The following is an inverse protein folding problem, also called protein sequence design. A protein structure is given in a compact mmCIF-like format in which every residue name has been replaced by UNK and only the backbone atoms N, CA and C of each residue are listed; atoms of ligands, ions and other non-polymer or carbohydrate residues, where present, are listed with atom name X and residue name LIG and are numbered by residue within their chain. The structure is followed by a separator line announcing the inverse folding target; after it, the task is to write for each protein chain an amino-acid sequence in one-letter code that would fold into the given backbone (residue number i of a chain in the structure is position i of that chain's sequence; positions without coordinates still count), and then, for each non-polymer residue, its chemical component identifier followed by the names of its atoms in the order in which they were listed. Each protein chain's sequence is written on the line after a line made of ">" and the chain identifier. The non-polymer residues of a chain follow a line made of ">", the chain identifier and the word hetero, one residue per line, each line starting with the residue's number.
data_IF_174296774460
#
_entry.id   IF_174296774460
#
_cell.length_a   1.000
_cell.length_b   1.000
_cell.length_c   1.000
_cell.angle_alpha   90.00
_cell.angle_beta   90.00
_cell.angle_gamma   90.00
#
_symmetry.space_group_name_H-M   'P 1'
#
loop_
_entity.id
_entity.type
_entity.pdbx_description
1 polymer ?
#
# COMPACT_ATOMS: atom_id res chain seq x y z
N UNK A 1 11.36 85.88 15.98
CA UNK A 1 10.71 85.48 15.11
C UNK A 1 11.08 84.51 13.85
N UNK A 2 10.10 83.12 13.68
CA UNK A 2 9.07 82.49 13.69
C UNK A 2 9.83 83.10 11.91
N UNK A 3 9.70 82.03 10.67
CA UNK A 3 9.26 80.80 10.17
C UNK A 3 10.20 79.86 9.89
N UNK A 4 10.54 78.74 9.95
CA UNK A 4 9.95 77.36 8.95
C UNK A 4 9.79 77.36 7.48
N UNK A 5 10.47 76.90 6.74
CA UNK A 5 10.49 75.85 5.62
C UNK A 5 11.40 74.86 5.34
N UNK A 6 11.87 73.65 5.82
CA UNK A 6 11.26 72.80 4.95
C UNK A 6 11.44 71.93 3.83
N UNK A 7 12.67 71.19 3.87
CA UNK A 7 12.80 70.06 3.25
C UNK A 7 11.74 69.43 1.70
N UNK A 8 12.19 69.25 0.64
CA UNK A 8 12.49 67.84 -0.44
C UNK A 8 13.64 67.54 -1.44
N UNK A 9 14.13 66.20 -0.61
CA UNK A 9 15.14 65.54 -1.37
C UNK A 9 14.19 64.50 -2.65
N UNK A 10 14.64 64.70 -3.41
CA UNK A 10 13.70 63.96 -4.46
C UNK A 10 14.61 62.46 -4.43
N UNK A 11 13.79 61.22 -3.55
CA UNK A 11 14.16 59.64 -3.98
C UNK A 11 13.25 59.28 -4.63
N UNK A 12 13.80 58.51 -5.88
CA UNK A 12 13.40 57.65 -6.71
C UNK A 12 13.02 56.35 -6.50
N UNK A 13 11.44 56.90 -6.30
CA UNK A 13 10.65 55.08 -5.70
C UNK A 13 10.92 54.73 -7.22
N UNK A 14 11.34 53.77 -7.07
CA UNK A 14 11.55 52.09 -8.21
C UNK A 14 9.92 51.44 -7.88
N UNK A 15 9.28 51.66 -8.25
CA UNK A 15 8.22 50.59 -8.19
C UNK A 15 8.33 49.72 -9.11
N UNK A 16 8.89 48.32 -8.18
CA UNK A 16 8.64 46.78 -9.17
C UNK A 16 7.37 46.60 -9.00
N UNK A 17 6.57 47.04 -10.03
CA UNK A 17 5.42 46.17 -10.80
C UNK A 17 5.73 44.73 -10.13
N UNK A 18 5.41 44.30 -8.95
CA UNK A 18 5.40 42.88 -8.94
C UNK A 18 4.29 42.16 -10.32
N UNK A 19 4.48 41.60 -11.12
CA UNK A 19 4.06 40.75 -12.70
C UNK A 19 3.31 39.53 -11.01
N UNK A 20 2.77 39.97 -10.62
CA UNK A 20 1.80 38.88 -10.06
C UNK A 20 1.69 37.73 -11.63
N UNK A 21 2.22 37.12 -11.93
CA UNK A 21 1.95 35.92 -13.26
C UNK A 21 0.40 35.46 -12.60
N UNK A 22 -0.84 35.65 -13.69
CA UNK A 22 -1.98 35.31 -13.45
C UNK A 22 -1.61 33.65 -13.31
N UNK A 23 -1.74 32.81 -12.36
CA UNK A 23 -2.25 31.54 -12.44
C UNK A 23 -2.85 31.43 -13.37
N UNK A 24 -2.42 30.73 -14.41
CA UNK A 24 -3.73 30.07 -15.51
C UNK A 24 -4.31 28.78 -14.80
N UNK A 25 -5.83 28.85 -14.34
CA UNK A 25 -6.34 27.76 -14.11
C UNK A 25 -6.01 26.66 -14.84
N UNK A 26 -5.64 25.52 -14.36
CA UNK A 26 -5.40 24.09 -15.53
C UNK A 26 -6.74 23.48 -16.10
N UNK A 27 -6.42 22.79 -16.87
CA UNK A 27 -8.24 22.60 -17.40
C UNK A 27 -8.68 21.70 -16.05
N UNK A 28 -9.59 21.36 -16.42
CA UNK A 28 -10.15 20.19 -15.30
C UNK A 28 -9.86 18.86 -15.55
N UNK A 29 -9.67 18.17 -14.57
CA UNK A 29 -9.23 16.43 -15.15
C UNK A 29 -10.33 15.71 -15.82
N UNK A 30 -10.24 14.93 -16.70
CA UNK A 30 -11.48 14.53 -17.84
C UNK A 30 -11.80 13.03 -16.73
N UNK A 31 -12.73 12.57 -15.87
CA UNK A 31 -13.57 11.38 -15.52
C UNK A 31 -14.18 10.67 -16.23
N UNK A 32 -13.83 9.59 -16.71
CA UNK A 32 -14.46 8.25 -17.55
C UNK A 32 -15.09 7.76 -16.44
N UNK A 33 -16.41 7.65 -15.83
CA UNK A 33 -16.87 6.66 -14.93
C UNK A 33 -17.91 6.22 -15.81
N UNK A 34 -17.81 5.06 -15.61
CA UNK A 34 -19.36 3.98 -16.03
C UNK A 34 -19.61 2.67 -14.48
N UNK A 35 -20.54 2.85 -13.84
CA UNK A 35 -20.86 2.08 -13.19
C UNK A 35 -21.55 0.68 -13.71
N UNK A 36 -21.58 -0.31 -12.47
CA UNK A 36 -22.14 -1.91 -13.28
C UNK A 36 -23.60 -1.79 -13.70
N UNK A 37 -24.25 -1.00 -13.43
CA UNK A 37 -25.80 -0.64 -13.76
C UNK A 37 -25.82 -0.17 -15.15
N UNK A 38 -24.79 1.31 -15.40
CA UNK A 38 -24.86 1.72 -16.93
C UNK A 38 -24.21 0.90 -18.05
N UNK A 39 -23.55 -0.04 -16.90
CA UNK A 39 -22.46 -1.01 -18.48
C UNK A 39 -23.79 -2.65 -18.63
N UNK A 40 -25.07 -1.83 -18.12
CA UNK A 40 -25.71 -3.44 -17.80
C UNK A 40 -25.15 -4.36 -17.59
N UNK A 41 -24.52 -4.71 -16.60
CA UNK A 41 -24.18 -5.85 -15.55
C UNK A 41 -25.22 -6.15 -15.03
N UNK A 42 -25.70 -7.17 -14.61
CA UNK A 42 -26.76 -7.37 -14.00
C UNK A 42 -26.01 -8.41 -12.40
N UNK A 43 -25.05 -9.40 -12.62
CA UNK A 43 -25.06 -10.03 -12.10
C UNK A 43 -23.54 -9.97 -11.06
N UNK A 44 -23.53 -10.65 -10.09
CA UNK A 44 -22.62 -10.03 -9.19
C UNK A 44 -21.33 -10.82 -9.29
N UNK A 45 -20.23 -9.88 -9.50
CA UNK A 45 -18.92 -10.31 -10.05
C UNK A 45 -18.21 -10.96 -9.19
N UNK A 46 -18.21 -12.15 -8.32
CA UNK A 46 -18.11 -12.20 -6.98
C UNK A 46 -17.11 -13.45 -7.49
N UNK A 47 -15.94 -13.50 -6.47
CA UNK A 47 -15.23 -14.96 -6.70
C UNK A 47 -15.53 -15.43 -5.82
N UNK A 48 -15.59 -16.93 -5.42
CA UNK A 48 -16.30 -17.64 -4.68
C UNK A 48 -14.81 -18.80 -4.24
N UNK A 49 -13.90 -18.48 -5.07
CA UNK A 49 -12.51 -18.97 -4.40
C UNK A 49 -11.74 -18.17 -5.06
N UNK A 50 -10.61 -17.92 -4.13
CA UNK A 50 -9.18 -17.25 -4.70
C UNK A 50 -8.66 -17.63 -5.79
N UNK A 51 -8.55 -18.51 -6.47
CA UNK A 51 -8.17 -19.03 -7.45
C UNK A 51 -9.12 -18.65 -8.88
N UNK A 52 -10.14 -18.46 -8.62
CA UNK A 52 -11.06 -17.68 -9.57
C UNK A 52 -10.47 -15.93 -9.96
N UNK A 53 -10.00 -15.33 -8.97
CA UNK A 53 -9.07 -14.29 -9.27
C UNK A 53 -7.61 -14.33 -9.12
N UNK A 54 -6.97 -15.42 -8.93
CA UNK A 54 -5.37 -15.60 -9.49
C UNK A 54 -5.55 -16.03 -11.12
N UNK A 55 -6.61 -16.57 -11.55
CA UNK A 55 -6.87 -17.15 -13.17
C UNK A 55 -7.26 -15.58 -13.74
N UNK A 56 -7.77 -14.81 -12.84
CA UNK A 56 -7.89 -13.39 -14.05
C UNK A 56 -6.98 -12.57 -14.41
N UNK A 57 -6.78 -12.56 -15.70
CA UNK A 57 -6.05 -11.36 -16.44
C UNK A 57 -7.01 -10.43 -16.65
N UNK A 58 -6.50 -9.10 -16.74
CA UNK A 58 -7.05 -7.62 -16.76
C UNK A 58 -7.21 -7.77 -18.38
N UNK A 59 -8.36 -7.05 -19.32
CA UNK A 59 -8.56 -7.83 -20.01
C UNK A 59 -7.69 -6.46 -20.78
N UNK A 60 -7.38 -7.05 -22.69
CA UNK A 60 -6.21 -6.72 -23.55
C UNK A 60 -6.68 -4.88 -23.51
N UNK A 61 -5.81 -4.52 -23.49
CA UNK A 61 -5.49 -2.85 -23.45
C UNK A 61 -6.02 -1.79 -22.15
N UNK A 62 -5.96 -2.51 -21.24
CA UNK A 62 -5.65 -2.02 -19.53
C UNK A 62 -4.23 -1.84 -19.53
N UNK A 63 -2.92 -1.89 -20.10
CA UNK A 63 -1.49 -1.45 -19.81
C UNK A 63 -1.08 -2.17 -18.55
N UNK A 64 -0.18 -1.45 -18.19
CA UNK A 64 0.20 -1.97 -17.48
C UNK A 64 -0.36 -1.92 -15.77
N UNK A 65 -1.89 -3.04 -15.90
CA UNK A 65 -2.33 -3.53 -15.14
C UNK A 65 -1.68 -4.08 -13.29
N UNK A 66 -2.19 -3.91 -12.42
CA UNK A 66 -1.88 -4.39 -11.09
C UNK A 66 -3.28 -5.06 -10.79
N UNK A 67 -3.68 -6.73 -10.29
CA UNK A 67 -5.00 -6.80 -9.56
C UNK A 67 -4.79 -6.90 -8.43
N UNK A 68 -6.00 -6.18 -7.93
CA UNK A 68 -6.04 -6.16 -6.35
C UNK A 68 -7.62 -7.03 -6.02
N UNK A 69 -7.74 -7.40 -4.91
CA UNK A 69 -8.95 -7.84 -4.41
C UNK A 69 -9.16 -7.11 -3.02
N UNK A 70 -10.53 -7.01 -3.08
CA UNK A 70 -11.21 -7.05 -2.05
C UNK A 70 -12.40 -7.76 -1.57
N UNK A 71 -12.33 -8.42 -0.30
CA UNK A 71 -13.21 -9.44 -0.08
C UNK A 71 -13.66 -10.48 -1.38
N UNK A 72 -14.52 -10.78 -1.71
CA UNK A 72 -15.17 -11.25 -3.20
C UNK A 72 -15.21 -10.53 -4.29
N UNK A 73 -14.31 -9.37 -4.44
CA UNK A 73 -14.59 -8.87 -5.46
C UNK A 73 -13.25 -8.66 -6.28
N UNK A 74 -13.10 -8.25 -7.49
CA UNK A 74 -11.68 -8.24 -7.93
C UNK A 74 -11.57 -6.49 -8.58
N UNK A 75 -10.46 -6.24 -8.72
CA UNK A 75 -10.11 -4.86 -10.01
C UNK A 75 -8.92 -5.08 -9.70
N UNK A 76 -8.65 -4.06 -11.52
CA UNK A 76 -7.87 -3.82 -12.03
C UNK A 76 -7.47 -2.54 -11.68
N UNK A 77 -5.85 -1.92 -11.06
CA UNK A 77 -5.89 -0.65 -10.82
C UNK A 77 -4.37 -0.71 -11.86
N UNK A 78 -4.53 0.64 -12.36
CA UNK A 78 -3.88 1.21 -13.16
C UNK A 78 -2.90 2.81 -13.05
N UNK A 79 -2.16 3.23 -13.75
CA UNK A 79 -1.31 4.67 -13.52
C UNK A 79 -2.57 5.57 -13.28
N UNK A 80 -3.63 5.40 -14.63
CA UNK A 80 -5.28 6.12 -14.37
C UNK A 80 -5.90 5.99 -13.96
N UNK A 81 -6.28 4.89 -13.08
CA UNK A 81 -7.94 4.96 -12.45
C UNK A 81 -7.70 3.20 -11.79
N UNK A 82 -9.12 2.82 -12.59
CA UNK A 82 -9.46 1.62 -11.72
C UNK A 82 -10.42 1.26 -12.64
N UNK A 83 -10.72 -0.16 -12.85
CA UNK A 83 -11.46 -0.83 -13.47
C UNK A 83 -12.11 -2.18 -12.60
N UNK A 84 -13.38 -2.73 -12.32
CA UNK A 84 -13.79 -3.61 -11.88
C UNK A 84 -13.95 -5.00 -12.69
N UNK A 85 -13.11 -5.91 -12.40
CA UNK A 85 -13.46 -6.66 -13.27
C UNK A 85 -14.18 -8.17 -12.52
N UNK A 86 -14.14 -9.24 -13.86
CA UNK A 86 -15.64 -10.00 -13.34
C UNK A 86 -14.92 -11.79 -12.92
N UNK A 87 -15.34 -12.47 -12.69
CA UNK A 87 -15.25 -14.12 -13.21
C UNK A 87 -16.14 -14.58 -14.11
N UNK A 88 -15.80 -15.40 -15.27
CA UNK A 88 -14.79 -16.01 -15.44
C UNK A 88 -13.59 -15.36 -16.26
N UNK A 89 -13.90 -14.26 -17.16
CA UNK A 89 -13.15 -13.68 -18.08
C UNK A 89 -12.82 -12.35 -17.82
N UNK A 90 -12.34 -12.09 -16.67
CA UNK A 90 -11.71 -10.94 -16.13
C UNK A 90 -12.57 -9.38 -16.80
N UNK A 91 -13.80 -9.67 -17.47
CA UNK A 91 -14.15 -8.65 -18.40
C UNK A 91 -14.82 -7.50 -17.13
N UNK A 92 -14.50 -6.62 -18.06
CA UNK A 92 -14.36 -5.10 -17.98
C UNK A 92 -16.39 -4.93 -17.31
N UNK A 93 -16.66 -4.48 -15.97
CA UNK A 93 -17.74 -4.32 -15.72
C UNK A 93 -18.10 -2.99 -14.72
N UNK A 94 -17.16 -2.30 -14.64
CA UNK A 94 -17.36 -0.78 -14.30
C UNK A 94 -16.15 0.21 -14.08
N UNK A 95 -15.55 1.05 -14.31
CA UNK A 95 -14.60 2.00 -14.57
C UNK A 95 -15.01 3.12 -14.24
N UNK A 96 -13.66 3.60 -13.36
CA UNK A 96 -13.58 4.76 -12.95
C UNK A 96 -11.91 5.27 -13.61
N UNK A 97 -11.54 6.07 -14.55
CA UNK A 97 -10.84 6.30 -15.19
C UNK A 97 -10.65 7.87 -15.49
N UNK A 98 -9.45 8.69 -15.23
CA UNK A 98 -8.76 9.81 -14.97
C UNK A 98 -8.20 9.95 -15.99
N UNK A 99 -8.21 10.68 -16.93
CA UNK A 99 -7.90 11.27 -18.56
C UNK A 99 -6.97 12.31 -18.35
N UNK A 100 -5.49 12.20 -19.14
CA UNK A 100 -4.56 12.99 -19.35
C UNK A 100 -3.30 12.51 -18.70
N UNK A 101 -2.06 12.93 -18.15
CA UNK A 101 -1.19 13.02 -17.93
C UNK A 101 -1.23 12.46 -15.91
N UNK A 102 -1.99 12.56 -15.75
CA UNK A 102 -2.64 12.50 -14.42
C UNK A 102 -1.92 11.06 -13.84
N UNK A 103 -0.98 11.17 -12.65
CA UNK A 103 -1.22 9.83 -12.42
C UNK A 103 -2.23 10.03 -11.28
N UNK A 104 -2.92 8.52 -10.99
CA UNK A 104 -3.98 8.31 -9.26
C UNK A 104 -3.20 7.69 -8.41
N UNK A 105 -3.77 8.17 -7.01
CA UNK A 105 -3.44 6.88 -6.01
C UNK A 105 -4.84 6.10 -6.21
N UNK A 106 -4.80 4.81 -5.65
CA UNK A 106 -5.21 4.01 -5.42
C UNK A 106 -5.41 3.14 -4.40
N UNK A 107 -6.67 3.19 -3.57
CA UNK A 107 -5.71 3.20 -1.89
C UNK A 107 -7.33 1.92 -1.33
N UNK A 108 -6.82 0.86 -0.44
CA UNK A 108 -7.91 0.09 -0.43
C UNK A 108 -7.60 0.01 1.29
N UNK A 109 -8.29 0.99 1.63
CA UNK A 109 -8.64 0.95 3.69
C UNK A 109 -8.89 -0.17 3.72
N UNK A 110 -8.12 -0.25 4.97
CA UNK A 110 -8.29 -1.32 5.96
C UNK A 110 -9.43 -1.07 6.72
N UNK A 111 -10.50 -2.60 6.87
CA UNK A 111 -12.21 -2.24 8.09
C UNK A 111 -12.93 -1.49 6.74
N UNK A 112 -12.67 -1.61 5.53
CA UNK A 112 -14.00 -1.55 4.63
C UNK A 112 -14.48 -2.13 3.37
N UNK A 113 -15.17 -2.58 3.20
CA UNK A 113 -14.76 -3.45 1.29
C UNK A 113 -15.09 -2.08 0.31
N UNK A 114 -14.73 -0.78 0.81
CA UNK A 114 -14.73 1.06 -0.24
C UNK A 114 -13.04 0.52 -1.01
N UNK A 115 -13.44 1.09 -1.84
CA UNK A 115 -12.02 1.20 -2.56
C UNK A 115 -11.86 3.30 -2.54
N UNK A 116 -10.79 3.35 -2.93
CA UNK A 116 -10.38 5.15 -2.62
C UNK A 116 -9.47 4.96 -4.03
N UNK A 117 -9.92 6.28 -4.98
CA UNK A 117 -9.03 6.81 -6.01
C UNK A 117 -8.79 8.41 -5.84
N UNK A 118 -7.89 8.73 -5.66
CA UNK A 118 -7.22 9.87 -5.53
C UNK A 118 -6.93 10.93 -6.56
N UNK A 119 -6.97 11.81 -7.10
CA UNK A 119 -6.41 12.31 -7.74
C UNK A 119 -6.81 13.85 -8.11
N UNK A 120 -5.39 14.98 -8.90
CA UNK A 120 -6.16 16.69 -8.87
C UNK A 120 -7.26 16.79 -9.56
N UNK A 121 -7.81 17.38 -9.20
CA UNK A 121 -9.01 18.28 -10.18
C UNK A 121 -8.72 19.10 -11.00
N UNK A 122 -7.33 19.66 -11.52
CA UNK A 122 -6.81 19.99 -12.23
C UNK A 122 -5.88 19.54 -12.94
N UNK A 123 -5.12 19.90 -13.66
CA UNK A 123 -3.52 19.74 -14.21
C UNK A 123 -2.68 20.33 -13.78
N UNK A 124 -2.92 21.44 -12.80
CA UNK A 124 -1.96 21.84 -12.16
C UNK A 124 -1.94 21.80 -11.05
N UNK A 125 -0.02 21.89 -10.76
CA UNK A 125 0.77 21.34 -9.96
C UNK A 125 0.00 21.80 -8.66
N UNK A 126 -0.90 23.20 -7.97
CA UNK A 126 -1.43 23.44 -7.03
C UNK A 126 -2.63 23.37 -7.01
N UNK A 127 -3.26 22.10 -7.79
CA UNK A 127 -4.53 21.96 -7.80
C UNK A 127 -5.44 20.81 -6.63
N UNK A 128 -6.25 21.67 -5.71
CA UNK A 128 -6.74 20.53 -4.96
C UNK A 128 -6.94 18.79 -5.12
N UNK A 129 -6.75 18.12 -4.79
CA UNK A 129 -7.18 16.54 -4.61
C UNK A 129 -8.71 16.44 -4.58
N UNK A 130 -9.30 15.50 -5.43
CA UNK A 130 -10.13 14.71 -5.25
C UNK A 130 -10.25 13.45 -4.50
N UNK A 131 -10.60 13.25 -3.57
CA UNK A 131 -10.70 11.95 -2.89
C UNK A 131 -12.32 11.00 -3.61
N UNK A 132 -12.30 10.31 -3.95
CA UNK A 132 -13.48 9.30 -4.81
C UNK A 132 -13.42 8.01 -4.01
N UNK A 133 -14.91 7.72 -3.09
CA UNK A 133 -14.90 6.55 -2.46
C UNK A 133 -15.58 5.66 -3.03
N UNK A 134 -15.08 4.22 -3.55
CA UNK A 134 -16.35 3.71 -5.01
C UNK A 134 -16.68 2.40 -3.93
N UNK A 135 -17.76 2.00 -3.96
CA UNK A 135 -18.06 0.39 -3.82
C UNK A 135 -17.90 -0.34 -4.88
N UNK A 136 -16.32 -1.36 -4.47
CA UNK A 136 -15.65 -2.44 -5.73
C UNK A 136 -16.50 -3.00 -6.55
N UNK A 137 -18.07 -3.21 -6.16
CA UNK A 137 -18.46 -4.35 -6.77
C UNK A 137 -19.94 -4.03 -7.93
N UNK A 138 -19.93 -2.41 -7.64
CA UNK A 138 -20.52 -1.58 -8.24
C UNK A 138 -19.89 -0.55 -9.13
N UNK A 139 -18.90 -0.36 -9.00
CA UNK A 139 -18.14 1.31 -9.11
C UNK A 139 -19.29 2.37 -8.77
N UNK A 140 -20.20 2.17 -8.06
CA UNK A 140 -20.90 3.51 -7.46
C UNK A 140 -20.14 4.38 -6.50
N UNK A 141 -20.20 5.60 -6.68
CA UNK A 141 -19.95 6.74 -5.87
C UNK A 141 -20.51 7.11 -4.57
N UNK A 142 -19.92 5.96 -3.45
CA UNK A 142 -19.89 6.26 -2.11
C UNK A 142 -19.83 7.77 -1.89
N UNK A 143 -18.80 8.28 -1.65
CA UNK A 143 -18.77 9.97 -1.54
C UNK A 143 -17.66 10.37 -2.27
N UNK A 144 -17.52 11.47 -2.41
CA UNK A 144 -16.64 12.83 -2.56
C UNK A 144 -15.75 13.79 -2.11
N UNK A 145 -14.72 13.91 -1.71
CA UNK A 145 -14.46 15.13 -1.14
C UNK A 145 -12.95 15.37 -2.42
N UNK A 146 -13.06 17.17 -1.98
CA UNK A 146 -12.00 18.14 -2.49
C UNK A 146 -11.39 18.35 -1.44
N UNK A 147 -10.11 17.91 -1.56
CA UNK A 147 -8.91 17.59 -0.45
C UNK A 147 -7.83 19.29 -0.49
N UNK A 148 -8.29 20.24 0.24
CA UNK A 148 -7.56 21.18 0.30
C UNK A 148 -5.88 20.87 1.22
N UNK A 149 -5.71 20.71 0.59
CA UNK A 149 -3.90 20.21 1.26
C UNK A 149 -2.96 21.32 0.54
N UNK A 150 -2.35 22.08 0.99
CA UNK A 150 -1.18 22.44 0.62
C UNK A 150 0.03 21.33 -0.08
N UNK A 151 -0.50 20.83 -0.82
CA UNK A 151 0.69 20.06 -2.03
C UNK A 151 1.07 19.00 -1.11
N UNK A 152 0.52 18.11 -1.05
CA UNK A 152 0.49 16.81 -0.64
C UNK A 152 1.00 15.28 -1.38
N UNK A 153 2.18 15.41 -0.91
CA UNK A 153 2.50 14.11 -2.08
C UNK A 153 2.27 12.97 -2.33
N UNK A 154 1.92 12.24 -1.29
CA UNK A 154 1.10 10.70 -1.00
C UNK A 154 -0.54 11.11 0.05
N UNK A 155 -1.64 9.92 -0.61
CA UNK A 155 -2.90 10.28 -0.43
C UNK A 155 -3.14 8.44 -0.25
N UNK A 156 -4.72 8.78 0.36
CA UNK A 156 -5.38 7.42 0.82
C UNK A 156 -5.15 5.89 1.52
N UNK A 157 -4.07 6.24 2.39
CA UNK A 157 -3.85 5.40 2.96
C UNK A 157 -4.66 5.79 4.73
N UNK A 158 -5.30 4.51 5.47
CA UNK A 158 -5.72 4.73 6.26
C UNK A 158 -7.01 3.88 6.80
N UNK A 159 -8.29 3.96 6.77
CA UNK A 159 -9.59 3.43 7.67
C UNK A 159 -10.64 3.83 6.37
N UNK A 160 -11.53 3.22 7.05
CA UNK A 160 -13.25 4.18 6.61
C UNK A 160 -13.58 5.51 7.12
N UNK A 161 -12.44 5.57 8.41
CA UNK A 161 -12.88 7.03 9.24
C UNK A 161 -11.97 7.85 9.15
N UNK A 162 -10.82 7.27 8.60
CA UNK A 162 -9.44 8.17 8.72
C UNK A 162 -9.16 8.28 7.57
N UNK A 163 -8.99 9.52 6.73
CA UNK A 163 -7.42 9.34 5.81
C UNK A 163 -6.48 9.52 6.35
N UNK A 164 -4.69 9.53 6.18
CA UNK A 164 -3.63 9.79 6.08
C UNK A 164 -3.03 10.97 4.88
N UNK A 165 -2.60 11.96 5.46
CA UNK A 165 -2.43 13.05 4.09
C UNK A 165 -0.84 13.07 5.06
N UNK A 166 -0.04 13.37 3.98
CA UNK A 166 1.67 13.81 3.98
C UNK A 166 1.88 14.84 3.30
N UNK A 167 2.39 16.23 3.62
CA UNK A 167 2.76 17.28 2.91
C UNK A 167 4.06 17.58 2.39
N UNK A 168 4.62 18.21 1.43
CA UNK A 168 6.07 17.87 0.97
C UNK A 168 7.28 18.20 2.07
N UNK A 169 7.27 18.68 2.93
CA UNK A 169 7.91 19.23 4.05
C UNK A 169 7.80 18.09 5.27
N UNK A 170 6.53 16.85 4.96
CA UNK A 170 7.22 15.99 5.39
C UNK A 170 6.12 15.34 7.06
N UNK A 171 5.23 16.97 6.71
CA UNK A 171 4.37 16.73 7.93
C UNK A 171 3.28 15.56 7.75
N UNK A 172 3.01 14.41 8.86
CA UNK A 172 1.82 13.01 8.27
C UNK A 172 0.73 13.76 9.16
N UNK A 173 -0.12 13.54 8.69
CA UNK A 173 -1.59 13.97 9.00
C UNK A 173 -2.87 13.14 9.52
N UNK A 174 -3.42 12.59 10.03
CA UNK A 174 -5.05 12.14 10.05
C UNK A 174 -5.95 12.93 10.20
N UNK A 175 -6.73 12.88 9.15
CA UNK A 175 -8.02 13.76 8.94
C UNK A 175 -9.35 12.20 9.31
N UNK A 176 -10.47 12.96 9.98
CA UNK A 176 -11.72 12.56 10.21
C UNK A 176 -12.41 12.51 8.80
N UNK A 177 -12.57 11.66 7.87
CA UNK A 177 -13.07 11.65 6.97
C UNK A 177 -14.80 12.25 7.00
N UNK A 178 -15.54 11.69 8.07
CA UNK A 178 -16.47 12.01 7.74
C UNK A 178 -16.98 13.51 8.68
N UNK A 179 -15.49 13.82 8.68
CA UNK A 179 -15.65 15.50 9.12
C UNK A 179 -15.29 16.83 7.88
N UNK A 180 -14.72 15.74 7.43
CA UNK A 180 -14.22 16.66 6.06
C UNK A 180 -12.42 17.17 6.51
N UNK A 181 -11.73 18.38 6.82
CA UNK A 181 -10.95 18.67 6.94
C UNK A 181 -10.25 18.72 8.32
N UNK A 182 -11.17 18.17 9.07
CA UNK A 182 -10.62 18.13 10.52
C UNK A 182 -9.62 17.45 10.89
N UNK A 183 -8.68 17.98 11.30
CA UNK A 183 -6.73 17.19 11.65
C UNK A 183 -7.24 16.52 13.12
N UNK A 184 -7.18 15.29 13.34
CA UNK A 184 -7.77 14.45 14.27
C UNK A 184 -6.06 14.69 14.99
N UNK A 185 -5.02 14.20 14.72
CA UNK A 185 -3.39 14.17 15.25
C UNK A 185 -2.46 14.81 13.76
N UNK A 186 -1.62 14.99 13.94
CA UNK A 186 -0.42 15.36 12.84
C UNK A 186 0.71 15.09 13.66
N UNK A 187 1.79 14.44 12.85
CA UNK A 187 3.15 14.28 13.64
C UNK A 187 4.14 14.88 12.26
N UNK A 188 5.48 16.01 12.43
CA UNK A 188 6.46 15.98 11.91
C UNK A 188 7.13 15.02 11.46
N UNK A 189 7.90 14.34 10.91
CA UNK A 189 8.56 13.08 10.72
C UNK A 189 9.86 13.77 10.51
N UNK A 190 9.77 14.75 10.07
CA UNK A 190 11.56 15.22 10.13
C UNK A 190 12.19 15.76 11.23
N UNK A 191 11.28 15.47 12.13
CA UNK A 191 12.28 15.20 13.59
C UNK A 191 13.00 14.03 14.39
N UNK A 192 12.75 13.22 13.52
CA UNK A 192 13.46 11.65 13.31
C UNK A 192 14.69 11.74 13.03
N UNK A 193 14.71 12.54 11.74
CA UNK A 193 16.39 12.93 11.06
C UNK A 193 16.73 14.08 12.34
N UNK A 194 16.47 15.24 12.35
CA UNK A 194 16.98 16.13 13.51
C UNK A 194 17.80 15.62 14.17
N UNK A 195 17.85 14.52 14.94
CA UNK A 195 18.19 13.77 16.17
C UNK A 195 19.75 13.52 15.31
N UNK A 196 19.86 13.24 14.18
CA UNK A 196 20.78 12.60 13.43
C UNK A 196 21.58 13.95 12.95
N UNK A 197 21.04 14.81 13.04
CA UNK A 197 21.20 16.56 12.13
C UNK A 197 21.05 16.56 10.70
N UNK A 198 20.56 15.59 10.06
CA UNK A 198 19.42 15.39 9.20
C UNK A 198 18.45 15.93 8.58
N UNK A 199 17.89 16.10 7.52
CA UNK A 199 16.75 16.35 6.95
C UNK A 199 15.76 15.11 6.08
N UNK A 200 14.96 15.30 6.24
CA UNK A 200 14.35 13.77 5.62
C UNK A 200 14.63 13.72 3.80
N UNK A 201 15.26 12.71 3.49
CA UNK A 201 15.73 12.91 1.56
C UNK A 201 14.46 12.25 1.42
N UNK A 202 13.60 11.48 1.54
CA UNK A 202 12.84 10.46 0.69
C UNK A 202 11.81 9.84 1.89
N UNK A 203 10.46 9.66 2.03
CA UNK A 203 9.65 9.01 2.88
C UNK A 203 8.56 8.43 2.15
N UNK A 204 8.42 6.95 2.32
CA UNK A 204 7.49 6.14 2.12
C UNK A 204 6.24 5.79 3.38
N UNK A 205 5.28 5.56 2.95
CA UNK A 205 4.40 5.52 4.20
C UNK A 205 3.13 4.00 3.64
N UNK A 206 2.90 3.28 4.56
CA UNK A 206 1.56 2.48 4.35
C UNK A 206 1.26 2.69 5.77
N UNK A 207 -0.19 1.98 5.22
CA UNK A 207 -1.06 2.09 6.99
C UNK A 207 -2.10 0.40 6.64
N UNK A 208 -2.19 0.24 8.26
CA UNK A 208 -3.12 -0.97 8.81
C UNK A 208 -4.50 -0.18 9.58
N UNK A 209 -5.33 -1.12 9.59
CA UNK A 209 -6.17 -0.83 10.50
C UNK A 209 -5.80 -0.15 11.97
N UNK A 210 -4.53 -0.30 12.32
CA UNK A 210 -4.40 0.08 13.77
C UNK A 210 -3.39 1.11 13.93
N UNK A 211 -2.15 1.12 12.33
CA UNK A 211 -1.02 1.38 12.39
C UNK A 211 -0.78 2.46 11.12
N UNK A 212 0.07 2.90 10.95
CA UNK A 212 0.74 4.01 10.32
C UNK A 212 2.22 3.75 10.37
N UNK A 213 2.77 3.34 9.28
CA UNK A 213 3.78 2.92 9.31
C UNK A 213 4.68 4.26 7.88
N UNK A 214 5.78 4.49 8.94
CA UNK A 214 6.75 5.67 7.89
C UNK A 214 8.17 5.22 7.83
N UNK A 215 8.08 5.28 6.88
CA UNK A 215 10.15 4.68 5.87
C UNK A 215 10.53 5.65 5.85
N UNK A 216 11.59 6.18 6.46
CA UNK A 216 12.21 7.19 6.41
C UNK A 216 13.49 7.11 5.66
N UNK A 217 14.46 7.80 5.03
CA UNK A 217 15.61 8.25 4.65
C UNK A 217 16.20 9.80 4.99
N UNK A 218 17.09 9.80 6.34
CA UNK A 218 17.99 10.79 6.56
C UNK A 218 18.55 11.52 5.33
N UNK A 219 18.69 12.19 5.12
CA UNK A 219 19.33 13.49 4.23
C UNK A 219 21.33 13.37 4.71
N UNK A 220 22.30 12.62 4.32
CA UNK A 220 23.67 13.20 4.58
C UNK A 220 23.78 12.42 5.72
N UNK A 221 23.00 10.92 5.92
CA UNK A 221 23.34 9.97 6.77
C UNK A 221 23.13 8.40 5.90
N UNK A 222 23.91 7.63 6.67
CA UNK A 222 23.93 6.33 6.30
C UNK A 222 22.50 5.40 6.79
N UNK A 223 21.67 6.15 7.49
CA UNK A 223 20.68 5.70 8.74
C UNK A 223 18.97 6.05 8.08
N UNK A 224 18.42 5.30 8.14
CA UNK A 224 16.79 5.34 7.80
C UNK A 224 16.19 4.40 8.62
N UNK A 225 15.05 5.28 9.04
CA UNK A 225 14.21 4.61 9.88
C UNK A 225 13.02 3.95 9.43
N UNK A 226 12.26 3.54 10.12
CA UNK A 226 10.73 2.67 10.01
C UNK A 226 10.15 2.87 11.52
N UNK A 227 9.14 3.60 11.36
CA UNK A 227 8.49 4.43 12.84
C UNK A 227 6.74 3.50 12.44
N UNK A 228 6.22 3.03 13.34
CA UNK A 228 5.04 2.79 13.64
C UNK A 228 4.24 3.72 14.58
N UNK A 229 3.10 4.27 14.23
CA UNK A 229 2.19 5.33 14.74
C UNK A 229 0.87 4.41 14.97
N UNK A 230 0.45 4.65 16.09
CA UNK A 230 -1.10 4.84 16.11
C UNK A 230 -1.86 5.38 15.50
N UNK A 231 -3.12 4.87 14.60
CA UNK A 231 -3.57 5.10 13.85
C UNK A 231 -4.75 6.35 14.49
N UNK A 232 -5.43 6.48 15.89
CA UNK A 232 -5.83 6.45 16.02
C UNK A 232 -5.39 7.81 17.00
N UNK A 233 -4.26 8.31 17.49
CA UNK A 233 -3.64 8.98 18.17
C UNK A 233 -2.23 9.59 17.39
N UNK A 234 -1.47 8.95 16.81
CA UNK A 234 -0.39 9.68 16.33
C UNK A 234 1.06 9.86 17.04
N UNK A 235 0.53 8.69 18.20
CA UNK A 235 1.44 8.23 18.84
C UNK A 235 2.53 7.28 18.07
N UNK A 236 3.81 7.32 18.63
CA UNK A 236 4.40 6.64 18.26
C UNK A 236 4.35 5.33 19.39
N UNK A 237 4.22 4.33 18.38
CA UNK A 237 4.22 2.96 19.68
C UNK A 237 5.85 2.03 19.42
N UNK A 238 6.63 2.12 17.87
CA UNK A 238 8.09 1.86 18.05
C UNK A 238 8.68 2.39 17.10
N UNK A 239 10.13 2.52 17.10
CA UNK A 239 10.89 3.02 15.94
C UNK A 239 11.79 2.67 16.28
N UNK A 240 12.16 2.00 14.55
CA UNK A 240 13.37 0.90 14.15
C UNK A 240 14.55 2.06 13.44
N UNK A 241 15.96 2.05 13.88
CA UNK A 241 16.72 2.63 12.85
C UNK A 241 17.19 0.97 12.01
N UNK A 242 17.60 1.59 10.78
CA UNK A 242 18.17 0.40 9.45
C UNK A 242 19.01 0.87 8.41
N UNK A 243 19.98 0.08 8.21
CA UNK A 243 21.11 0.67 7.27
C UNK A 243 19.87 1.84 5.68
N UNK A 244 20.61 2.68 5.86
CA UNK A 244 19.53 3.75 4.69
C UNK A 244 20.81 3.56 3.08
N UNK A 245 19.72 3.73 2.13
CA UNK A 245 20.52 4.15 1.10
C UNK A 245 20.22 5.46 0.56
N UNK A 246 21.23 6.17 0.38
CA UNK A 246 21.22 7.54 -0.13
C UNK A 246 20.62 8.23 -0.47
N UNK A 247 19.31 8.80 0.36
CA UNK A 247 18.79 10.28 -0.72
C UNK A 247 17.31 9.03 -0.57
N UNK A 248 17.11 7.68 -0.67
CA UNK A 248 16.08 7.05 -0.91
C UNK A 248 15.56 5.94 -0.17
N UNK A 249 14.41 6.14 0.67
CA UNK A 249 13.51 5.36 1.43
C UNK A 249 13.22 4.35 1.33
N UNK A 250 13.19 2.75 1.93
CA UNK A 250 12.52 1.40 1.62
C UNK A 250 11.33 1.69 1.05
N UNK A 251 10.69 1.21 0.02
CA UNK A 251 9.39 0.78 0.32
C UNK A 251 8.45 -0.14 1.04
N UNK A 252 7.39 0.04 2.02
CA UNK A 252 6.59 -0.71 3.11
C UNK A 252 4.94 -1.40 2.36
N UNK A 253 5.37 -2.41 2.46
CA UNK A 253 4.13 -3.23 2.06
C UNK A 253 3.90 -4.37 3.28
N UNK A 254 2.40 -3.76 3.48
CA UNK A 254 1.95 -4.48 4.52
C UNK A 254 1.11 -6.20 4.38
N UNK A 255 1.95 -7.00 5.45
CA UNK A 255 1.16 -8.16 5.49
C UNK A 255 0.24 -8.53 6.26
N UNK A 256 -1.40 -7.91 5.97
CA UNK A 256 -2.59 -8.17 6.31
C UNK A 256 -3.26 -9.13 5.65
N UNK A 257 -4.13 -9.67 6.59
CA UNK A 257 -5.33 -10.76 6.58
C UNK A 257 -6.38 -10.46 5.33
N UNK A 258 -6.30 -8.81 5.08
CA UNK A 258 -7.12 -8.16 4.25
C UNK A 258 -7.24 -7.87 2.53
N UNK A 259 -5.47 -7.84 2.05
CA UNK A 259 -5.19 -7.32 0.81
C UNK A 259 -5.04 -7.58 0.07
N UNK A 260 -4.12 -9.49 0.38
CA UNK A 260 -3.73 -10.00 -0.98
C UNK A 260 -4.38 -11.59 -0.77
N UNK A 261 -4.72 -11.55 -1.48
CA UNK A 261 -5.52 -13.21 -2.17
C UNK A 261 -4.71 -13.22 -3.53
N UNK A 262 -3.91 -13.68 -3.99
CA UNK A 262 -3.95 -14.14 -5.65
C UNK A 262 -1.77 -14.03 -5.58
N UNK A 263 -1.42 -15.10 -6.21
CA UNK A 263 0.43 -15.58 -5.80
C UNK A 263 1.09 -14.43 -6.75
N UNK A 264 0.63 -13.28 -7.45
CA UNK A 264 0.45 -12.41 -8.13
C UNK A 264 0.33 -10.83 -7.09
N UNK A 265 -0.15 -10.78 -5.87
CA UNK A 265 -0.55 -10.04 -4.88
C UNK A 265 -0.58 -10.21 -4.07
N UNK A 266 0.04 -11.89 -3.31
CA UNK A 266 0.87 -12.43 -2.31
C UNK A 266 2.08 -11.79 -1.87
N UNK A 267 2.53 -10.37 -1.24
CA UNK A 267 3.63 -10.17 -1.19
C UNK A 267 4.77 -11.12 -0.60
N UNK A 268 4.19 -11.55 0.44
CA UNK A 268 5.47 -13.30 1.00
C UNK A 268 5.54 -14.31 -0.65
N UNK A 269 4.81 -14.46 -0.94
CA UNK A 269 4.99 -15.19 -2.01
C UNK A 269 5.95 -15.00 -2.92
N UNK A 270 5.76 -13.52 -3.28
CA UNK A 270 6.53 -12.91 -4.24
C UNK A 270 7.95 -12.36 -3.52
N UNK A 271 7.89 -12.20 -2.52
CA UNK A 271 9.24 -12.35 -1.64
C UNK A 271 9.88 -14.05 -1.75
N UNK A 272 9.14 -14.82 -1.71
CA UNK A 272 9.94 -16.25 -1.67
C UNK A 272 10.00 -16.74 -3.14
N UNK A 273 9.23 -16.24 -4.06
CA UNK A 273 9.67 -16.56 -5.67
C UNK A 273 11.15 -15.38 -6.43
N UNK A 274 11.46 -14.43 -4.75
CA UNK A 274 12.74 -13.55 -5.72
C UNK A 274 11.97 -12.51 -6.15
N UNK A 275 10.94 -12.37 -6.25
CA UNK A 275 10.78 -11.05 -7.03
C UNK A 275 11.14 -9.61 -6.61
N UNK A 276 11.23 -9.50 -5.27
CA UNK A 276 12.28 -8.39 -4.51
C UNK A 276 13.65 -8.95 -4.45
N UNK A 277 14.03 -9.83 -4.83
CA UNK A 277 15.38 -10.00 -4.38
C UNK A 277 15.83 -10.42 -3.07
N UNK A 278 17.13 -10.36 -2.86
CA UNK A 278 17.62 -10.72 -1.35
C UNK A 278 18.21 -9.37 -0.50
N UNK A 279 17.23 -8.09 -0.94
CA UNK A 279 17.32 -6.60 -0.21
C UNK A 279 15.61 -6.17 0.10
N UNK A 280 15.19 -7.19 1.09
CA UNK A 280 13.78 -7.04 1.85
C UNK A 280 14.14 -7.69 3.14
N UNK A 281 13.36 -6.83 4.14
CA UNK A 281 13.73 -7.21 5.48
C UNK A 281 12.19 -7.62 5.97
N UNK A 282 12.00 -8.62 6.67
CA UNK A 282 10.85 -8.82 8.06
C UNK A 282 10.75 -7.99 8.82
N UNK A 283 9.55 -6.84 8.83
CA UNK A 283 9.65 -6.24 10.70
C UNK A 283 8.51 -6.93 10.99
N UNK A 284 8.01 -7.15 12.28
CA UNK A 284 7.11 -7.60 13.30
C UNK A 284 6.68 -6.32 13.74
N UNK A 285 5.09 -6.45 13.17
CA UNK A 285 4.48 -4.69 13.29
C UNK A 285 4.23 -4.24 14.87
N UNK A 286 4.34 -5.41 15.73
CA UNK A 286 3.95 -4.91 16.94
C UNK A 286 4.83 -4.28 17.64
N UNK A 287 6.23 -4.69 17.13
CA UNK A 287 7.63 -3.97 18.11
C UNK A 287 8.57 -3.53 17.15
N UNK A 288 8.16 -4.17 15.73
CA UNK A 288 9.45 -3.15 14.96
C UNK A 288 10.66 -4.00 14.65
N UNK A 289 10.68 -5.30 15.31
CA UNK A 289 11.62 -6.19 15.61
C UNK A 289 12.12 -6.89 14.00
N UNK A 290 13.34 -6.76 13.40
CA UNK A 290 13.51 -7.80 12.07
C UNK A 290 13.78 -8.69 12.55
N UNK A 291 12.71 -9.78 11.80
CA UNK A 291 12.31 -11.13 11.68
C UNK A 291 12.32 -11.80 10.56
N UNK A 292 13.20 -12.82 10.32
CA UNK A 292 12.98 -14.12 9.27
C UNK A 292 11.84 -14.79 9.75
N UNK A 293 10.96 -15.22 9.27
CA UNK A 293 9.82 -16.31 10.05
C UNK A 293 10.77 -17.57 10.05
N UNK A 294 10.10 -18.22 10.88
CA UNK A 294 11.40 -19.54 11.40
C UNK A 294 11.16 -20.42 10.08
N UNK A 295 9.73 -20.69 9.92
CA UNK A 295 9.53 -21.52 8.71
C UNK A 295 10.21 -21.44 7.36
N UNK A 296 10.60 -20.08 7.08
CA UNK A 296 11.80 -19.90 5.91
C UNK A 296 13.18 -20.54 6.11
N UNK A 297 13.29 -20.86 7.04
CA UNK A 297 14.88 -21.40 7.56
C UNK A 297 14.55 -22.99 7.46
N UNK A 298 13.49 -23.33 7.14
CA UNK A 298 13.54 -25.14 7.13
C UNK A 298 14.29 -25.45 5.40
N UNK A 299 14.90 -26.03 6.12
CA UNK A 299 15.88 -26.71 5.10
C UNK A 299 15.81 -26.71 3.21
N UNK A 300 14.35 -27.19 3.14
CA UNK A 300 13.52 -27.23 2.20
C UNK A 300 13.45 -26.31 1.14
N UNK A 301 13.27 -24.76 2.15
CA UNK A 301 13.06 -23.84 1.85
C UNK A 301 14.40 -22.76 1.45
N UNK A 302 14.84 -23.01 1.87
CA UNK A 302 16.52 -22.26 1.89
C UNK A 302 16.90 -22.78 0.89
N UNK A 303 17.02 -24.28 0.16
CA UNK A 303 17.87 -25.05 -0.73
C UNK A 303 17.35 -24.40 -2.03
N UNK A 304 15.53 -24.55 -2.12
CA UNK A 304 14.88 -24.17 -3.12
C UNK A 304 13.86 -23.15 -3.61
N UNK A 305 13.74 -21.80 -2.48
CA UNK A 305 13.55 -20.48 -2.60
C UNK A 305 14.43 -19.62 -2.16
N UNK A 306 14.01 -17.97 -2.49
CA UNK A 306 15.43 -17.15 -2.23
C UNK A 306 14.56 -16.58 -0.89
N UNK A 307 15.94 -16.70 -0.18
CA UNK A 307 15.45 -16.43 1.74
C UNK A 307 16.17 -15.10 1.52
N UNK A 308 15.23 -14.27 2.28
CA UNK A 308 15.37 -13.01 2.34
C UNK A 308 16.96 -12.43 3.48
N UNK A 309 16.94 -10.80 3.13
CA UNK A 309 17.86 -10.19 3.65
C UNK A 309 17.99 -10.62 4.97
N UNK A 310 18.87 -10.96 5.68
CA UNK A 310 19.68 -10.83 7.20
C UNK A 310 20.17 -9.03 7.06
N UNK A 311 19.13 -8.58 8.45
CA UNK A 311 19.57 -6.73 8.57
C UNK A 311 21.18 -6.88 8.37
N UNK A 312 21.79 -6.96 7.52
CA UNK A 312 23.47 -6.94 6.80
C UNK A 312 23.34 -5.42 6.92
N UNK A 313 25.06 -4.90 6.68
CA UNK A 313 25.24 -3.81 6.32
C UNK A 313 24.92 -3.16 4.65
N UNK A 314 23.70 -3.80 4.74
CA UNK A 314 23.26 -3.47 3.01
C UNK A 314 21.84 -3.08 2.82
N UNK A 315 21.22 -2.01 2.57
CA UNK A 315 20.86 -1.26 3.15
C UNK A 315 19.39 -1.95 1.85
N UNK A 316 18.31 -2.62 2.78
CA UNK A 316 17.09 -2.39 1.92
C UNK A 316 16.21 -1.63 1.22
N UNK A 317 15.46 -2.20 -0.05
CA UNK A 317 14.99 -1.58 -1.53
C UNK A 317 13.16 -1.87 -0.40
N UNK A 318 12.71 -2.94 0.50
CA UNK A 318 11.74 -3.08 0.63
C UNK A 318 11.38 -3.67 2.18
N UNK A 319 10.72 -3.39 2.88
CA UNK A 319 10.58 -3.60 4.61
C UNK A 319 9.09 -4.27 4.25
N UNK A 320 8.69 -5.33 4.62
CA UNK A 320 8.01 -6.34 4.92
C UNK A 320 7.46 -6.21 6.16
N UNK A 321 5.91 -5.80 6.51
CA UNK A 321 5.46 -5.55 7.89
C UNK A 321 4.45 -6.24 8.22
N UNK A 322 4.18 -7.13 8.78
CA UNK A 322 2.76 -7.88 9.74
C UNK A 322 3.27 -8.85 11.06
N UNK A 323 1.99 -8.34 11.88
CA UNK A 323 2.63 -9.89 13.07
C UNK A 323 2.66 -10.58 12.44
N UNK A 324 3.73 -11.28 13.60
CA UNK A 324 4.18 -12.71 13.85
C UNK A 324 3.80 -13.56 13.85
N UNK A 325 2.26 -13.88 14.13
CA UNK A 325 1.20 -14.23 13.33
C UNK A 325 0.63 -14.55 11.85
N UNK A 326 0.65 -13.28 11.20
CA UNK A 326 0.36 -13.06 9.91
C UNK A 326 1.67 -13.70 8.82
N UNK A 327 2.66 -13.09 8.93
CA UNK A 327 3.85 -13.75 9.04
C UNK A 327 4.19 -15.01 8.86
N UNK A 328 4.20 -15.46 9.90
CA UNK A 328 4.42 -16.71 10.08
C UNK A 328 3.39 -17.60 8.97
N UNK A 329 2.20 -17.44 9.30
CA UNK A 329 0.85 -18.16 8.40
C UNK A 329 1.25 -18.15 6.77
N UNK A 330 1.19 -16.98 6.56
CA UNK A 330 1.44 -16.41 5.10
C UNK A 330 2.62 -16.99 4.34
N UNK A 331 4.18 -17.14 5.45
CA UNK A 331 5.30 -17.27 4.81
C UNK A 331 5.23 -18.67 4.87
N UNK A 332 4.40 -19.96 5.49
CA UNK A 332 4.05 -21.44 5.44
C UNK A 332 3.17 -21.99 4.51
N UNK A 333 1.89 -20.85 3.92
CA UNK A 333 1.02 -21.45 3.41
C UNK A 333 1.79 -20.98 1.63
N UNK A 334 2.10 -19.92 1.78
CA UNK A 334 3.16 -19.55 0.36
C UNK A 334 4.33 -20.72 0.21
N UNK A 335 5.24 -20.89 1.36
CA UNK A 335 6.28 -21.82 0.83
C UNK A 335 5.31 -23.45 0.57
N UNK A 336 4.74 -23.57 1.15
CA UNK A 336 3.70 -25.49 0.61
C UNK A 336 3.34 -25.05 -0.27
N UNK A 337 2.74 -23.78 -0.92
CA UNK A 337 2.14 -23.86 -2.57
C UNK A 337 3.45 -23.77 -3.37
N UNK A 338 4.65 -23.33 -3.09
CA UNK A 338 5.67 -23.20 -3.90
C UNK A 338 6.53 -24.74 -3.95
N UNK A 339 6.33 -25.23 -2.72
CA UNK A 339 6.63 -26.89 -3.43
C UNK A 339 6.16 -27.58 -3.94
N UNK A 340 4.62 -27.36 -3.63
CA UNK A 340 3.86 -28.68 -4.23
C UNK A 340 4.04 -28.16 -5.56
N UNK A 341 4.01 -26.84 -6.41
CA UNK A 341 4.25 -26.09 -8.07
C UNK A 341 5.07 -26.83 -8.57
N UNK A 342 6.77 -26.99 -7.66
CA UNK A 342 7.39 -27.37 -8.12
C UNK A 342 7.86 -28.86 -7.70
N UNK A 343 6.57 -29.47 -7.24
CA UNK A 343 6.72 -30.86 -7.05
C UNK A 343 7.74 -31.52 -6.34
N UNK A 344 8.32 -31.03 -5.36
CA UNK A 344 9.01 -31.17 -4.04
C UNK A 344 8.12 -32.15 -3.11
N UNK A 345 6.75 -31.12 -2.62
CA UNK A 345 5.66 -31.73 -1.85
C UNK A 345 4.35 -32.22 -3.05
N UNK A 346 3.69 -33.13 -2.63
CA UNK A 346 2.78 -33.58 -2.80
C UNK A 346 1.36 -33.20 -1.82
N UNK A 347 0.26 -33.36 -2.04
CA UNK A 347 -0.66 -33.14 -1.34
C UNK A 347 -0.86 -34.10 -0.37
N UNK A 348 -0.72 -35.45 -0.44
CA UNK A 348 -0.69 -36.91 0.12
C UNK A 348 0.55 -36.66 1.37
N UNK A 349 1.11 -35.84 1.74
CA UNK A 349 2.49 -35.27 2.33
C UNK A 349 1.31 -34.60 3.41
N UNK A 350 0.29 -33.86 3.21
CA UNK A 350 -0.63 -32.99 3.93
C UNK A 350 -1.45 -33.50 4.32
N UNK A 351 -1.70 -33.06 5.65
CA UNK A 351 -2.91 -33.77 6.34
C UNK A 351 -4.09 -32.74 5.47
N UNK A 352 -5.06 -33.39 5.65
CA UNK A 352 -6.33 -33.49 4.91
C UNK A 352 -7.17 -31.86 5.01
N UNK A 353 -6.72 -31.71 6.73
CA UNK A 353 -7.28 -30.36 7.15
C UNK A 353 -6.51 -28.95 6.30
N UNK A 354 -5.10 -29.32 5.93
CA UNK A 354 -4.43 -28.09 5.00
C UNK A 354 -5.04 -27.93 3.55
N UNK A 355 -5.79 -29.01 3.46
CA UNK A 355 -6.14 -28.62 1.84
C UNK A 355 -7.99 -29.05 1.58
N UNK A 356 -8.10 -28.81 0.57
CA UNK A 356 -9.67 -29.14 0.20
C UNK A 356 -10.05 -29.68 -1.39
N UNK A 357 -10.47 -30.49 -1.55
CA UNK A 357 -10.60 -31.09 -3.06
C UNK A 357 -11.49 -29.99 -3.87
N UNK A 358 -11.40 -29.78 -4.50
CA UNK A 358 -12.01 -28.38 -5.72
C UNK A 358 -12.53 -29.56 -7.15
N UNK A 359 -13.44 -29.80 -7.23
CA UNK A 359 -12.92 -30.20 -8.98
C UNK A 359 -12.70 -31.91 -8.74
N UNK A 360 -12.00 -32.50 -7.90
CA UNK A 360 -11.67 -33.48 -7.50
C UNK A 360 -9.66 -33.30 -7.61
N UNK A 361 -9.25 -32.73 -7.59
CA UNK A 361 -8.30 -31.75 -7.53
C UNK A 361 -7.83 -31.21 -5.89
N UNK A 362 -6.68 -31.87 -5.61
CA UNK A 362 -6.29 -31.41 -3.83
C UNK A 362 -5.83 -30.16 -4.28
N UNK A 363 -6.79 -28.87 -3.74
CA UNK A 363 -5.70 -27.21 -3.14
C UNK A 363 -5.80 -27.28 -1.81
N UNK A 364 -4.63 -25.76 -1.57
CA UNK A 364 -4.60 -25.48 -0.35
C UNK A 364 -5.82 -24.54 -0.07
N UNK A 365 -5.85 -24.56 1.18
CA UNK A 365 -7.25 -23.25 1.32
C UNK A 365 -6.64 -22.24 1.20
N UNK A 366 -7.00 -21.26 0.21
CA UNK A 366 -6.80 -19.96 0.02
C UNK A 366 -7.73 -18.92 0.26
N UNK A 367 -8.99 -19.64 0.66
CA UNK A 367 -10.07 -18.68 0.86
C UNK A 367 -10.79 -18.08 2.34
N UNK A 368 -9.09 -18.29 3.35
CA UNK A 368 -9.71 -17.72 4.37
C UNK A 368 -7.97 -17.07 5.12
N UNK A 369 -8.35 -16.12 5.97
CA UNK A 369 -6.82 -15.64 6.68
C UNK A 369 -6.20 -16.33 7.13
N UNK A 370 -5.07 -17.18 6.87
CA UNK A 370 -4.05 -17.74 7.01
C UNK A 370 -4.33 -18.34 8.52
N UNK A 371 -4.24 -17.02 9.54
CA UNK A 371 -4.12 -17.39 10.98
C UNK A 371 -5.34 -17.94 11.60
N UNK A 372 -6.73 -17.54 11.18
CA UNK A 372 -8.15 -18.19 11.20
C UNK A 372 -7.66 -19.54 10.81
N UNK A 373 -7.44 -19.88 9.65
CA UNK A 373 -7.52 -21.37 8.95
C UNK A 373 -6.79 -22.23 9.92
N UNK A 374 -5.77 -21.97 9.99
CA UNK A 374 -4.24 -22.81 10.89
C UNK A 374 -4.24 -22.81 11.94
N UNK A 375 -4.92 -21.75 12.52
CA UNK A 375 -4.42 -21.82 13.84
C UNK A 375 -2.88 -22.07 14.67
N UNK A 376 -2.75 -22.46 15.38
CA UNK A 376 -1.39 -23.19 15.53
C UNK A 376 -1.52 -24.56 15.47
N UNK A 377 -2.07 -25.50 15.13
CA UNK A 377 -1.96 -26.71 14.76
C UNK A 377 -1.81 -26.85 13.09
N UNK A 378 -2.72 -26.25 11.99
CA UNK A 378 -2.24 -26.27 10.79
C UNK A 378 -1.09 -25.61 11.07
N UNK A 379 -0.23 -24.50 11.38
CA UNK A 379 0.66 -24.07 10.94
C UNK A 379 1.63 -24.85 11.37
N UNK A 380 1.86 -25.37 12.45
CA UNK A 380 2.94 -26.15 13.39
C UNK A 380 2.74 -27.68 12.02
N UNK A 381 2.01 -28.33 11.21
CA UNK A 381 1.59 -29.11 10.31
C UNK A 381 2.29 -28.91 8.95
N UNK A 382 2.23 -27.30 8.43
CA UNK A 382 2.78 -26.58 7.26
C UNK A 382 4.20 -26.48 7.40
N UNK A 383 4.34 -26.40 9.20
CA UNK A 383 6.26 -26.27 9.02
C UNK A 383 6.77 -27.64 9.34
N UNK A 384 6.04 -28.51 9.76
CA UNK A 384 6.52 -29.88 9.76
C UNK A 384 6.76 -30.37 8.60
N UNK A 385 5.56 -30.19 7.42
CA UNK A 385 5.68 -30.66 6.35
C UNK A 385 6.90 -29.71 5.28
N UNK A 386 7.15 -28.86 5.40
CA UNK A 386 8.09 -28.04 4.97
C UNK A 386 9.61 -28.40 5.98
N UNK A 387 9.66 -29.00 6.90
CA UNK A 387 10.75 -29.24 7.80
C UNK A 387 11.27 -30.61 6.98
N UNK A 388 10.03 -31.86 7.19
CA UNK A 388 10.37 -32.92 6.40
C UNK A 388 10.51 -33.85 4.76
N UNK A 389 10.11 -32.12 4.27
CA UNK A 389 10.22 -32.20 2.90
C UNK A 389 11.85 -32.33 2.35
N UNK A 390 12.12 -33.55 1.22
CA UNK A 390 13.42 -33.89 1.07
C UNK A 390 13.78 -32.94 -0.52
N UNK A 391 15.26 -32.21 -1.06
CA UNK A 391 15.10 -31.47 -1.74
C UNK A 391 15.44 -32.01 -3.10
#
# INVERSE_FOLDING_TARGET
>A
MRKKILITASALVLTASACTSERTAGEPVAVDHITAEEAGVRGEGNFTTLREFEELEPADGLGDASMARRSDRAVAVTPHGVVGVGHPDGGERWRYLVHGETEVSVDLPSGTDALVVTHPLSESPSSPLVEVVLDPGTGEILSSAELHADAPVAHGLGTERTRILIDGDGRVSAQDRSRGTEEVWSVEAADRCEASGGTIADLRTASEAESVYLSLQCRGTDEGHLVALSMGTGETTWDTAFAGRPDQAPDILVVDSGSSGGGASDVVQRALRGEFGADHLYVNGDDGTFRTPEVLSAASVTENLTVPAEDTDSPPRMLLVGTDTHMRASAAHAGVALLIEDGVLSFDDLDEAAYTEEAGEPRLHTSMDPVQFFGDVGLNHLTEALATAEP
#
